data_IF_717822918521
#
_entry.id   IF_717822918521
#
_cell.length_a   1.000
_cell.length_b   1.000
_cell.length_c   1.000
_cell.angle_alpha   90.00
_cell.angle_beta   90.00
_cell.angle_gamma   90.00
#
_symmetry.space_group_name_H-M   'P 1'
#
loop_
_entity.id
_entity.type
_entity.pdbx_description
1 polymer ?
#
# COMPACT_ATOMS: atom_id res chain seq x y z
N UNK A 1 2.53 21.95 -5.91
CA UNK A 1 3.00 21.42 -5.05
C UNK A 1 1.38 21.13 -4.27
N UNK A 2 0.36 21.96 -4.37
CA UNK A 2 -0.71 22.14 -3.17
C UNK A 2 -1.80 21.47 -4.43
N UNK A 3 -2.18 21.09 -5.55
CA UNK A 3 -2.68 21.25 -6.66
C UNK A 3 -3.24 19.60 -7.21
N UNK A 4 -1.45 19.34 -6.82
CA UNK A 4 -1.71 17.48 -7.00
C UNK A 4 -2.22 17.02 -5.75
N UNK A 5 -2.55 17.71 -4.51
CA UNK A 5 -2.47 17.19 -3.31
C UNK A 5 -4.07 17.34 -3.10
N UNK A 6 -4.79 18.05 -4.10
CA UNK A 6 -6.57 18.16 -3.89
C UNK A 6 -6.76 16.94 -4.78
N UNK A 7 -6.13 16.92 -6.34
CA UNK A 7 -6.62 16.42 -6.91
C UNK A 7 -6.45 14.80 -6.82
N UNK A 8 -5.28 14.58 -5.75
CA UNK A 8 -5.12 12.92 -5.03
C UNK A 8 -6.03 12.97 -4.04
N UNK A 9 -6.76 13.95 -3.33
CA UNK A 9 -7.42 13.85 -2.20
C UNK A 9 -8.94 13.64 -2.64
N UNK A 10 -9.24 13.86 -3.88
CA UNK A 10 -10.53 13.61 -4.22
C UNK A 10 -10.56 12.17 -4.81
N UNK A 11 -9.41 12.00 -5.58
CA UNK A 11 -9.51 10.75 -6.32
C UNK A 11 -9.33 9.74 -5.17
N UNK A 12 -9.23 10.13 -4.01
CA UNK A 12 -8.73 9.09 -2.55
C UNK A 12 -10.03 8.67 -1.65
N UNK A 13 -11.25 10.01 -1.43
CA UNK A 13 -12.63 9.93 -1.34
C UNK A 13 -13.19 9.44 -2.56
N UNK A 14 -13.32 9.24 -3.78
CA UNK A 14 -13.78 8.62 -4.72
C UNK A 14 -13.72 7.36 -4.42
N UNK A 15 -12.63 6.46 -4.37
CA UNK A 15 -12.37 5.32 -3.89
C UNK A 15 -12.23 5.10 -2.70
N UNK A 16 -13.39 5.83 -1.76
CA UNK A 16 -13.62 5.54 -0.51
C UNK A 16 -12.14 5.44 0.73
N UNK A 17 -11.24 5.67 0.23
CA UNK A 17 -9.56 5.52 0.59
C UNK A 17 -9.69 6.00 2.19
N UNK A 18 -9.31 6.32 3.21
CA UNK A 18 -9.22 6.40 4.62
C UNK A 18 -7.62 6.97 4.84
N UNK A 19 -7.10 7.97 5.26
CA UNK A 19 -6.34 8.54 5.69
C UNK A 19 -4.89 7.54 6.24
N UNK A 20 -5.78 6.50 7.11
CA UNK A 20 -4.62 5.02 7.22
C UNK A 20 -4.36 4.26 6.50
N UNK A 21 -5.42 4.17 5.50
CA UNK A 21 -4.97 2.83 4.55
C UNK A 21 -3.82 3.20 3.31
N UNK A 22 -3.85 5.03 3.35
CA UNK A 22 -2.66 5.70 2.81
C UNK A 22 -1.66 5.39 3.31
N UNK A 23 -1.66 5.53 4.78
CA UNK A 23 -0.15 5.30 5.68
C UNK A 23 0.46 4.13 4.48
N UNK A 24 -0.42 3.49 5.27
CA UNK A 24 -0.51 1.69 4.87
C UNK A 24 0.09 0.90 3.53
N UNK A 25 -0.27 1.53 2.71
CA UNK A 25 -0.23 1.60 1.53
C UNK A 25 1.36 2.02 1.11
N UNK A 26 1.65 2.93 1.64
CA UNK A 26 2.78 4.07 1.05
C UNK A 26 4.01 3.48 2.12
N UNK A 27 3.71 2.60 2.82
CA UNK A 27 4.54 2.33 3.60
C UNK A 27 5.12 0.97 2.86
N UNK A 28 3.88 0.03 2.16
CA UNK A 28 4.16 -1.16 1.40
C UNK A 28 4.98 -0.99 0.53
N UNK A 29 4.97 0.72 0.24
CA UNK A 29 5.63 0.99 -1.64
C UNK A 29 7.57 1.11 -0.94
N UNK A 30 7.54 1.97 0.01
CA UNK A 30 8.96 2.24 0.66
C UNK A 30 9.42 1.16 1.10
N UNK A 31 8.57 0.62 1.23
CA UNK A 31 9.85 -1.13 1.83
C UNK A 31 10.06 -1.63 1.07
N UNK A 32 9.12 -1.49 0.01
CA UNK A 32 9.34 -2.45 -1.84
C UNK A 32 10.54 -1.55 -2.01
N UNK A 33 10.77 0.14 -2.41
CA UNK A 33 12.30 0.88 -2.80
C UNK A 33 13.19 0.69 -1.71
N UNK A 34 13.29 0.43 -1.16
CA UNK A 34 14.30 0.06 0.23
C UNK A 34 14.64 -1.68 -0.13
N UNK A 35 14.20 -2.45 -0.69
CA UNK A 35 14.94 -3.97 -1.54
C UNK A 35 14.23 -4.86 -0.86
N UNK A 36 13.27 -4.47 0.46
CA UNK A 36 12.53 -5.76 1.02
C UNK A 36 11.82 -7.04 -0.47
N UNK A 37 12.24 -8.35 0.46
CA UNK A 37 11.96 -8.99 -0.81
C UNK A 37 10.83 -10.14 0.04
N UNK A 38 10.66 -10.06 1.59
CA UNK A 38 9.70 -10.88 2.06
C UNK A 38 9.20 -10.08 3.23
N UNK A 39 7.94 -10.56 3.82
CA UNK A 39 7.18 -10.20 4.97
C UNK A 39 8.38 -9.61 6.03
N UNK A 40 8.86 -10.46 6.47
CA UNK A 40 9.61 -10.46 7.53
C UNK A 40 10.32 -8.89 7.62
N UNK A 41 10.87 -8.60 6.22
CA UNK A 41 11.81 -7.11 5.91
C UNK A 41 11.04 -6.00 6.03
N UNK A 42 9.69 -6.61 5.52
CA UNK A 42 8.54 -5.98 5.33
C UNK A 42 8.53 -5.24 6.29
N UNK A 43 7.89 -5.87 7.38
CA UNK A 43 7.75 -5.85 8.61
C UNK A 43 8.88 -5.37 9.51
N UNK A 44 10.26 -5.18 9.98
CA UNK A 44 10.66 -4.59 10.22
C UNK A 44 11.05 -3.96 9.34
N UNK A 45 11.11 -3.16 8.62
CA UNK A 45 11.29 -1.68 7.78
C UNK A 45 9.99 -0.83 8.39
N UNK A 46 8.86 -1.35 8.49
CA UNK A 46 7.91 -0.56 9.23
C UNK A 46 7.96 -0.67 10.44
N UNK A 47 8.99 -1.21 11.44
CA UNK A 47 8.37 -1.49 12.92
C UNK A 47 7.65 -1.73 13.04
N UNK A 48 6.95 -2.99 12.55
CA UNK A 48 5.25 -3.92 13.13
C UNK A 48 5.75 -5.40 13.10
N UNK A 49 4.89 -5.63 13.72
CA UNK A 49 4.74 -7.27 13.74
C UNK A 49 4.61 -7.79 12.73
N UNK A 50 5.02 -8.70 11.92
CA UNK A 50 3.99 -9.78 10.64
C UNK A 50 2.68 -10.22 11.06
N UNK A 51 1.94 -10.13 12.55
CA UNK A 51 0.77 -10.14 12.27
C UNK A 51 0.30 -9.19 12.18
N UNK A 52 0.49 -7.93 12.52
CA UNK A 52 -0.22 -6.10 12.27
C UNK A 52 0.16 -6.47 10.73
N UNK A 53 1.29 -6.46 10.30
CA UNK A 53 1.16 -6.55 9.10
C UNK A 53 0.11 -7.56 7.42
N UNK A 54 0.21 -8.21 8.00
CA UNK A 54 -0.84 -9.44 7.64
C UNK A 54 -2.17 -8.83 7.77
N UNK A 55 -3.02 -8.53 9.01
CA UNK A 55 -3.67 -7.38 9.50
C UNK A 55 -3.88 -6.74 8.60
N UNK A 56 -2.62 -5.80 7.93
CA UNK A 56 -3.56 -4.62 7.17
C UNK A 56 -2.96 -5.31 5.86
N UNK A 57 -2.66 -6.42 5.47
CA UNK A 57 -2.93 -6.95 3.76
C UNK A 57 -4.30 -7.06 3.74
N UNK A 58 -4.47 -7.74 4.95
CA UNK A 58 -6.21 -8.18 4.97
C UNK A 58 -7.15 -7.19 4.99
N UNK A 59 -6.96 -6.53 5.46
CA UNK A 59 -7.84 -5.18 5.71
C UNK A 59 -7.99 -4.32 4.26
N UNK A 60 -6.71 -4.12 3.97
CA UNK A 60 -6.47 -3.67 2.27
C UNK A 60 -6.89 -4.47 0.85
N UNK A 61 -7.10 -6.02 1.35
CA UNK A 61 -7.65 -6.88 0.24
C UNK A 61 -9.23 -7.08 0.59
N UNK A 62 -10.01 -6.46 1.89
CA UNK A 62 -11.12 -6.71 1.87
C UNK A 62 -11.93 -5.31 1.03
N UNK A 63 -10.98 -4.15 1.49
CA UNK A 63 -11.29 -2.87 1.16
C UNK A 63 -11.14 -2.63 -0.68
N UNK A 64 -10.36 -3.39 -1.01
CA UNK A 64 -9.67 -2.98 -2.30
C UNK A 64 -9.69 -4.24 -3.47
N UNK A 65 -10.00 -5.27 -2.67
CA UNK A 65 -10.05 -6.81 -3.47
C UNK A 65 -8.41 -7.47 -3.75
N UNK A 66 -8.63 -7.19 -5.22
CA UNK A 66 -7.27 -8.36 -4.93
C UNK A 66 -6.03 -7.42 -5.08
N UNK A 67 -5.75 -6.51 -6.02
CA UNK A 67 -5.14 -5.59 -5.76
C UNK A 67 -5.33 -3.79 -6.24
N UNK A 68 -4.57 -3.20 -5.64
CA UNK A 68 -4.65 -1.46 -5.79
C UNK A 68 -3.76 -0.87 -6.27
N UNK A 69 -3.85 0.56 -7.12
CA UNK A 69 -3.19 1.60 -8.12
C UNK A 69 -2.61 2.56 -7.29
N UNK A 70 -1.79 2.60 -6.84
CA UNK A 70 -1.49 4.66 -6.28
C UNK A 70 -0.40 5.05 -7.15
N UNK A 71 -0.33 5.77 -7.44
CA UNK A 71 0.26 6.74 -8.58
C UNK A 71 0.92 5.66 -9.87
N UNK A 72 2.08 5.33 -9.69
CA UNK A 72 2.36 4.65 -10.81
C UNK A 72 2.86 3.29 -10.38
N UNK A 73 2.17 2.38 -9.00
CA UNK A 73 2.51 1.85 -8.61
C UNK A 73 1.06 0.80 -8.19
N UNK A 74 1.60 -0.59 -8.66
CA UNK A 74 -0.11 -1.75 -8.21
C UNK A 74 0.78 -2.71 -6.84
N UNK A 75 -0.13 -2.98 -6.44
CA UNK A 75 0.79 -3.83 -5.04
C UNK A 75 -0.84 -4.77 -5.18
N UNK A 76 -0.18 -5.89 -5.46
CA UNK A 76 -1.23 -6.75 -5.56
C UNK A 76 -0.95 -7.28 -3.93
N UNK A 77 -2.16 -8.08 -3.56
CA UNK A 77 -2.34 -8.62 -1.87
C UNK A 77 -3.21 -9.84 -2.37
N UNK A 78 -2.92 -10.44 -3.55
CA UNK A 78 -3.52 -12.18 -3.78
C UNK A 78 -2.53 -12.07 -5.40
N UNK A 79 -1.85 -13.52 -5.45
CA UNK A 79 -1.89 -14.29 -4.22
C UNK A 79 -0.80 -14.03 -3.43
N UNK A 80 -0.19 -13.33 -3.28
CA UNK A 80 1.14 -12.66 -2.37
C UNK A 80 1.63 -11.27 -2.65
N UNK A 81 2.07 -10.64 -1.40
CA UNK A 81 1.62 -9.42 -1.69
C UNK A 81 3.26 -8.80 -2.55
N UNK A 82 2.31 -8.16 -3.48
CA UNK A 82 3.72 -7.76 -4.48
C UNK A 82 3.48 -6.62 -4.67
N UNK A 83 4.76 -5.54 -5.47
CA UNK A 83 4.26 -3.96 -5.87
C UNK A 83 5.02 -4.34 -7.29
N UNK A 84 4.56 -3.65 -8.32
CA UNK A 84 5.07 -3.50 -9.61
C UNK A 84 4.83 -2.13 -9.69
N UNK A 85 6.52 -1.89 -10.52
CA UNK A 85 5.91 -0.17 -11.06
C UNK A 85 5.55 -0.36 -12.19
N UNK A 86 4.55 0.52 -12.97
CA UNK A 86 4.41 0.71 -14.17
C UNK A 86 4.78 1.73 -14.90
N UNK A 87 5.62 0.97 -16.58
CA UNK A 87 6.89 1.87 -17.11
C UNK A 87 5.51 2.73 -17.95
#
# INVERSE_FOLDING_TARGET
MEQRAEILRALMEEKGMKVSDIVRISGIIKAYKAGCQNRYEIAEFLEVTEECLQECIECCRDKYGVYTTVDNYVIYFLPNLAVMEKV
#
